data_IF_801712875703
#
_entry.id   IF_801712875703
#
_cell.length_a   1.000
_cell.length_b   1.000
_cell.length_c   1.000
_cell.angle_alpha   90.00
_cell.angle_beta   90.00
_cell.angle_gamma   90.00
#
_symmetry.space_group_name_H-M   'P 1'
#
loop_
_entity.id
_entity.type
_entity.pdbx_description
1 polymer ?
#
# COMPACT_ATOMS: atom_id res chain seq x y z
N UNK A 1 -13.02 -34.54 13.85
CA UNK A 1 -12.30 -33.61 13.18
C UNK A 1 -12.59 -33.59 11.93
N UNK A 2 -13.23 -32.74 11.23
CA UNK A 2 -13.73 -32.19 9.88
C UNK A 2 -12.05 -32.32 8.79
N UNK A 3 -12.01 -33.04 8.07
CA UNK A 3 -10.89 -32.94 7.34
C UNK A 3 -11.18 -32.14 5.91
N UNK A 4 -11.87 -31.39 5.88
CA UNK A 4 -12.77 -29.88 4.87
C UNK A 4 -12.22 -29.02 5.88
N UNK A 5 -11.74 -28.68 6.97
CA UNK A 5 -11.25 -27.50 7.24
C UNK A 5 -9.70 -27.13 7.10
N UNK A 6 -9.33 -28.22 7.05
CA UNK A 6 -8.01 -28.18 6.38
C UNK A 6 -7.77 -27.24 5.40
N UNK A 7 -7.98 -27.94 4.09
CA UNK A 7 -8.41 -27.07 2.73
C UNK A 7 -8.80 -25.77 2.44
N UNK A 8 -10.29 -25.17 3.34
CA UNK A 8 -10.49 -24.13 3.11
C UNK A 8 -9.48 -23.22 4.10
N UNK A 9 -8.44 -23.19 4.57
CA UNK A 9 -7.39 -22.00 5.15
C UNK A 9 -6.49 -21.93 5.06
N UNK A 10 -5.73 -22.77 3.82
CA UNK A 10 -5.14 -21.88 2.83
C UNK A 10 -5.23 -21.28 1.79
N UNK A 11 -6.63 -21.12 1.20
CA UNK A 11 -7.25 -20.06 0.37
C UNK A 11 -7.81 -18.82 0.79
N UNK A 12 -7.99 -18.84 2.06
CA UNK A 12 -8.43 -17.45 2.70
C UNK A 12 -7.05 -16.58 3.16
N UNK A 13 -6.20 -17.40 2.88
CA UNK A 13 -4.86 -16.41 3.21
C UNK A 13 -4.45 -16.08 1.87
N UNK A 14 -4.63 -16.83 0.67
CA UNK A 14 -4.10 -16.68 -0.51
C UNK A 14 -5.03 -14.99 -1.24
N UNK A 15 -6.23 -15.10 -0.83
CA UNK A 15 -7.35 -13.75 -1.46
C UNK A 15 -6.98 -12.68 -1.13
N UNK A 16 -6.20 -12.19 0.02
CA UNK A 16 -6.44 -10.89 0.53
C UNK A 16 -5.14 -9.91 -0.88
N UNK A 17 -4.20 -10.89 -1.51
CA UNK A 17 -2.93 -10.29 -1.80
C UNK A 17 -4.07 -10.31 -3.80
N UNK A 18 -4.47 -10.57 -3.81
CA UNK A 18 -5.61 -10.74 -5.28
C UNK A 18 -6.64 -9.81 -5.36
N UNK A 19 -6.72 -9.09 -4.61
CA UNK A 19 -7.56 -8.02 -4.05
C UNK A 19 -6.90 -6.52 -3.76
N UNK A 20 -5.87 -7.01 -3.01
CA UNK A 20 -5.10 -5.66 -2.89
C UNK A 20 -4.36 -4.79 -4.31
N UNK A 21 -5.72 -3.24 -4.31
CA UNK A 21 -5.39 -2.58 -5.19
C UNK A 21 -4.77 -1.67 -4.67
N UNK A 22 -3.77 -1.25 -5.67
CA UNK A 22 -2.47 -0.43 -4.48
C UNK A 22 -1.11 -0.09 -5.36
N UNK A 23 -0.58 0.66 -4.73
CA UNK A 23 0.86 0.99 -5.32
C UNK A 23 1.99 1.43 -4.47
N UNK A 24 3.14 1.35 -5.07
CA UNK A 24 4.35 2.19 -4.16
C UNK A 24 4.23 3.92 -4.56
N UNK A 25 3.66 4.50 -3.80
CA UNK A 25 4.19 6.18 -4.29
C UNK A 25 5.64 6.65 -4.59
N UNK A 26 5.67 7.23 -5.68
CA UNK A 26 7.38 7.85 -5.63
C UNK A 26 7.55 9.90 -4.87
N UNK A 27 8.38 9.73 -4.47
CA UNK A 27 8.65 10.98 -4.21
C UNK A 27 9.37 12.07 -5.31
N UNK A 28 9.87 13.12 -4.40
CA UNK A 28 10.20 14.40 -5.13
C UNK A 28 11.23 13.33 -6.41
N UNK A 29 12.04 13.01 -5.89
CA UNK A 29 13.24 12.43 -6.73
C UNK A 29 12.88 11.33 -7.78
N UNK A 30 11.48 10.71 -7.49
CA UNK A 30 10.98 9.35 -8.02
C UNK A 30 11.40 8.20 -7.85
N UNK A 31 11.27 8.10 -6.49
CA UNK A 31 11.85 7.03 -5.25
C UNK A 31 10.32 6.50 -4.47
N UNK A 32 10.40 5.08 -4.36
CA UNK A 32 9.83 4.57 -3.26
C UNK A 32 10.49 4.96 -2.01
N UNK A 33 9.30 5.43 -1.37
CA UNK A 33 9.13 5.87 0.12
C UNK A 33 10.09 4.45 1.17
N UNK A 34 10.92 4.68 1.71
CA UNK A 34 11.10 3.41 2.32
C UNK A 34 10.50 3.52 4.19
N UNK A 35 10.74 2.17 5.02
CA UNK A 35 9.79 1.66 6.37
C UNK A 35 10.66 0.99 6.70
N UNK A 36 10.83 0.98 7.84
CA UNK A 36 11.87 0.52 9.03
C UNK A 36 11.12 -0.60 9.84
N UNK A 37 9.92 -0.63 9.52
CA UNK A 37 8.73 -1.43 10.77
C UNK A 37 7.62 -2.24 9.53
N UNK A 38 7.98 -3.53 8.98
CA UNK A 38 6.80 -3.99 8.32
C UNK A 38 5.13 -3.90 9.19
N UNK A 39 4.37 -3.86 8.24
CA UNK A 39 2.88 -3.78 8.61
C UNK A 39 2.67 -2.42 8.70
N UNK A 40 1.52 -2.49 9.94
CA UNK A 40 1.27 -0.83 10.19
C UNK A 40 2.43 0.53 10.45
N UNK A 41 2.56 1.47 9.92
CA UNK A 41 3.31 2.46 10.27
C UNK A 41 3.27 3.67 9.59
N UNK A 42 3.49 4.31 10.48
CA UNK A 42 2.78 6.10 10.83
C UNK A 42 3.11 7.08 9.53
N UNK A 43 4.50 6.57 9.36
CA UNK A 43 5.04 6.99 8.23
C UNK A 43 4.71 6.47 6.92
N UNK A 44 4.19 5.45 6.76
CA UNK A 44 3.22 5.39 5.60
C UNK A 44 2.34 5.58 5.04
N UNK A 45 1.24 5.58 6.65
CA UNK A 45 0.38 6.35 6.57
C UNK A 45 0.10 8.21 6.63
N UNK A 46 0.96 8.72 6.66
CA UNK A 46 1.24 9.97 6.08
C UNK A 46 1.64 10.20 4.79
N UNK A 47 2.17 9.45 4.41
CA UNK A 47 2.61 9.87 2.92
C UNK A 47 1.44 9.51 1.80
N UNK A 48 0.56 8.19 2.20
CA UNK A 48 -0.57 8.00 1.89
C UNK A 48 -1.23 8.90 1.73
N UNK A 49 -1.98 9.90 2.47
CA UNK A 49 -3.01 10.76 2.74
C UNK A 49 -2.32 11.73 1.86
N UNK A 50 -0.54 11.71 1.50
CA UNK A 50 -0.53 13.13 0.85
C UNK A 50 -0.61 12.48 -0.73
N UNK A 51 -0.90 11.36 -0.79
CA UNK A 51 -1.24 10.71 -2.44
C UNK A 51 -2.84 10.80 -2.77
N UNK A 52 -3.58 11.18 -1.25
CA UNK A 52 -4.71 11.19 -1.72
C UNK A 52 -5.56 10.34 -1.21
N UNK A 53 -4.80 9.28 -0.50
CA UNK A 53 -5.88 7.71 0.06
C UNK A 53 -5.29 7.60 1.31
N UNK A 54 -6.79 6.69 1.92
CA UNK A 54 -6.77 6.62 3.78
C UNK A 54 -5.79 6.06 4.20
N UNK A 55 -5.19 5.46 3.47
CA UNK A 55 -4.35 3.90 4.52
C UNK A 55 -3.24 3.45 3.57
N UNK A 56 -2.03 3.13 4.40
CA UNK A 56 -0.53 2.58 4.27
C UNK A 56 0.02 2.29 5.16
N UNK A 57 0.70 1.60 4.46
CA UNK A 57 1.36 0.67 5.83
C UNK A 57 3.00 -0.33 5.02
N UNK A 58 3.46 -0.98 5.73
CA UNK A 58 5.11 -0.81 4.99
C UNK A 58 5.03 -2.51 4.76
N UNK A 59 5.35 -2.76 3.37
CA UNK A 59 5.49 -3.57 3.02
C UNK A 59 6.82 -4.24 1.59
N UNK A 60 6.92 -5.00 1.80
CA UNK A 60 8.65 -4.98 1.13
C UNK A 60 9.48 -3.93 1.52
N UNK A 61 9.93 -3.21 2.82
CA UNK A 61 10.34 -2.39 2.96
C UNK A 61 10.47 -0.77 2.55
N UNK A 62 8.93 -0.63 2.00
CA UNK A 62 8.75 0.11 1.40
C UNK A 62 7.39 0.64 1.58
N UNK A 63 6.71 2.21 1.71
CA UNK A 63 5.53 2.52 1.71
C UNK A 63 4.23 1.57 0.48
N UNK A 64 3.21 1.40 0.89
CA UNK A 64 1.99 0.88 0.37
C UNK A 64 1.27 1.42 0.10
N UNK A 65 0.39 1.76 -0.75
CA UNK A 65 -1.26 2.57 -0.12
C UNK A 65 -1.74 1.80 -1.05
N UNK A 66 -2.96 1.65 -0.02
CA UNK A 66 -4.10 0.77 -0.48
C UNK A 66 -4.78 1.78 -1.11
N UNK A 67 -5.16 1.14 -2.49
CA UNK A 67 -6.90 1.95 -2.87
C UNK A 67 -5.96 3.14 -3.69
N UNK A 68 -4.79 3.22 -4.39
CA UNK A 68 -3.98 4.38 -4.57
C UNK A 68 -3.91 4.24 -6.21
N UNK A 69 -4.52 4.97 -7.17
CA UNK A 69 -4.38 4.78 -8.65
C UNK A 69 -2.80 5.21 -8.90
N UNK A 70 -2.68 4.83 -10.42
CA UNK A 70 -1.65 5.54 -10.85
C UNK A 70 -1.85 6.96 -11.37
N UNK A 71 -2.87 7.58 -11.44
CA UNK A 71 -2.84 8.97 -11.81
C UNK A 71 -1.84 9.95 -10.78
N UNK A 72 -2.32 9.61 -9.09
CA UNK A 72 -1.48 10.19 -7.85
C UNK A 72 -0.10 9.51 -7.59
N UNK A 73 0.60 8.28 -8.50
CA UNK A 73 1.87 7.98 -7.82
C UNK A 73 2.96 8.58 -7.43
N UNK A 74 2.93 9.95 -8.52
CA UNK A 74 3.93 10.97 -8.46
C UNK A 74 3.86 11.69 -7.68
N UNK A 75 5.16 12.18 -6.69
CA UNK A 75 5.12 13.42 -6.28
C UNK A 75 4.39 14.57 -6.88
N UNK A 76 4.69 14.59 -7.76
CA UNK A 76 4.73 16.05 -8.68
C UNK A 76 3.03 15.68 -9.43
N UNK A 77 2.32 14.84 -9.09
CA UNK A 77 1.15 14.65 -9.98
C UNK A 77 -0.43 15.08 -8.76
N UNK A 78 0.29 15.29 -7.55
CA UNK A 78 -0.25 15.43 -6.22
C UNK A 78 0.16 16.67 -6.76
N UNK A 79 1.29 17.61 -6.65
CA UNK A 79 1.73 18.75 -6.25
C UNK A 79 1.17 19.45 -7.24
N UNK A 80 0.95 19.29 -8.64
CA UNK A 80 0.45 19.97 -9.84
C UNK A 80 -1.64 20.28 -8.98
N UNK A 81 -2.12 18.92 -8.46
CA UNK A 81 -3.57 19.14 -8.10
C UNK A 81 -3.97 20.06 -7.21
N UNK A 82 -2.74 20.19 -6.27
CA UNK A 82 -3.02 20.98 -5.09
C UNK A 82 -2.54 22.54 -4.72
N UNK A 83 -2.19 22.89 -5.87
CA UNK A 83 -0.62 24.27 -5.97
C UNK A 83 -1.03 24.78 -7.46
#
# INVERSE_FOLDING_TARGET
MNIILFYFMPILISLPGLLASGTYPNDVYGLTYDCGKLGENEHCLKICKIHGVEYGYCYGWRCWCDKLSDKNKLFWDVYKEHC
#
